data_IF_915504948916
#
_entry.id   IF_915504948916
#
_cell.length_a   1.000
_cell.length_b   1.000
_cell.length_c   1.000
_cell.angle_alpha   90.00
_cell.angle_beta   90.00
_cell.angle_gamma   90.00
#
_symmetry.space_group_name_H-M   'P 1'
#
loop_
_entity.id
_entity.type
_entity.pdbx_description
1 polymer ?
#
# COMPACT_ATOMS: atom_id res chain seq x y z
N UNK A 1 22.74 -11.55 -27.41
CA UNK A 1 21.36 -12.16 -27.33
C UNK A 1 21.10 -13.38 -26.69
N UNK A 2 22.67 -14.23 -26.31
CA UNK A 2 22.47 -14.91 -25.18
C UNK A 2 23.01 -14.69 -23.96
N UNK A 3 22.96 -13.45 -23.63
CA UNK A 3 23.19 -12.69 -22.44
C UNK A 3 22.14 -13.33 -21.56
N UNK A 4 22.22 -13.90 -20.63
CA UNK A 4 21.55 -14.32 -19.42
C UNK A 4 21.22 -12.93 -18.71
N UNK A 5 19.71 -12.81 -18.23
CA UNK A 5 19.04 -11.40 -17.59
C UNK A 5 19.95 -10.61 -16.38
N UNK A 6 19.76 -12.66 -15.63
CA UNK A 6 20.45 -12.39 -14.33
C UNK A 6 21.86 -12.54 -14.00
N UNK A 7 22.71 -13.29 -15.10
CA UNK A 7 24.20 -12.61 -14.78
C UNK A 7 24.37 -11.43 -15.49
N UNK A 8 23.38 -10.58 -15.90
CA UNK A 8 23.94 -8.98 -15.95
C UNK A 8 23.08 -8.04 -14.63
N UNK A 9 23.00 -8.59 -13.35
CA UNK A 9 22.27 -8.58 -12.23
C UNK A 9 20.82 -7.84 -12.30
N UNK A 10 19.90 -8.44 -13.02
CA UNK A 10 18.29 -8.65 -13.41
C UNK A 10 18.17 -9.72 -11.94
N UNK A 11 17.33 -8.94 -10.97
CA UNK A 11 16.54 -9.33 -10.15
C UNK A 11 15.09 -8.83 -10.24
N UNK A 12 14.04 -9.66 -9.61
CA UNK A 12 12.60 -9.93 -9.73
C UNK A 12 12.01 -8.41 -9.86
N UNK A 13 12.16 -7.69 -9.51
CA UNK A 13 11.71 -5.76 -9.47
C UNK A 13 12.18 -5.55 -11.30
N UNK A 14 13.56 -5.86 -11.67
CA UNK A 14 13.93 -5.78 -13.15
C UNK A 14 13.26 -6.58 -13.90
N UNK A 15 13.09 -7.69 -13.44
CA UNK A 15 12.08 -8.61 -14.58
C UNK A 15 11.01 -8.31 -14.74
N UNK A 16 10.51 -7.77 -13.45
CA UNK A 16 8.94 -7.29 -13.37
C UNK A 16 8.60 -6.60 -14.43
N UNK A 17 9.34 -5.05 -14.34
CA UNK A 17 9.79 -4.41 -15.27
C UNK A 17 10.14 -4.78 -16.82
N UNK A 18 10.79 -5.85 -16.74
CA UNK A 18 10.91 -6.41 -18.08
C UNK A 18 9.82 -6.77 -18.46
N UNK A 19 9.14 -7.29 -17.60
CA UNK A 19 7.97 -8.52 -18.28
C UNK A 19 7.04 -7.47 -18.87
N UNK A 20 6.70 -6.08 -18.08
CA UNK A 20 5.44 -5.26 -17.80
C UNK A 20 5.70 -4.13 -19.31
N UNK A 21 7.28 -4.38 -19.40
CA UNK A 21 7.43 -3.41 -20.61
C UNK A 21 7.38 -4.03 -22.35
N UNK A 22 7.69 -5.64 -22.15
CA UNK A 22 7.11 -6.49 -23.29
C UNK A 22 6.04 -6.71 -23.20
N UNK A 23 5.13 -6.91 -22.69
CA UNK A 23 3.54 -6.42 -22.62
C UNK A 23 3.15 -5.44 -23.93
N UNK A 24 3.27 -4.22 -22.52
CA UNK A 24 3.58 -2.99 -23.11
C UNK A 24 3.37 -2.37 -24.94
N UNK A 25 4.67 -3.39 -25.15
CA UNK A 25 5.68 -3.07 -26.85
C UNK A 25 4.89 -4.26 -27.58
N UNK A 26 4.82 -5.34 -27.18
CA UNK A 26 4.44 -6.70 -28.06
C UNK A 26 3.64 -7.07 -27.79
N UNK A 27 2.37 -6.89 -26.67
CA UNK A 27 1.12 -7.11 -26.89
C UNK A 27 1.12 -8.57 -26.09
N UNK A 28 1.70 -9.36 -25.58
CA UNK A 28 1.77 -10.33 -25.45
C UNK A 28 2.45 -10.97 -23.58
N UNK A 29 1.79 -11.62 -23.15
CA UNK A 29 1.98 -12.29 -21.40
C UNK A 29 3.13 -13.05 -21.49
N UNK A 30 4.00 -12.64 -20.70
CA UNK A 30 4.93 -13.62 -20.55
C UNK A 30 5.61 -13.91 -18.60
N UNK A 31 5.15 -14.87 -18.19
CA UNK A 31 5.26 -14.77 -16.81
C UNK A 31 6.65 -14.55 -16.45
N UNK A 32 6.49 -14.73 -15.13
CA UNK A 32 7.80 -14.73 -14.38
C UNK A 32 8.36 -15.58 -14.87
N UNK A 33 7.62 -17.29 -14.57
CA UNK A 33 8.73 -18.54 -14.58
C UNK A 33 9.04 -18.68 -16.01
N UNK A 34 8.69 -18.04 -17.26
CA UNK A 34 9.46 -18.09 -18.41
C UNK A 34 10.39 -16.92 -18.44
N UNK A 35 10.61 -15.93 -18.20
CA UNK A 35 11.95 -15.80 -17.86
C UNK A 35 12.91 -16.44 -17.24
N UNK A 36 12.54 -16.84 -16.07
CA UNK A 36 13.75 -17.96 -15.25
C UNK A 36 13.51 -19.16 -16.15
N UNK A 37 13.14 -19.61 -16.85
CA UNK A 37 13.21 -21.15 -17.91
C UNK A 37 13.85 -20.40 -19.37
N UNK A 38 13.96 -19.59 -19.44
CA UNK A 38 14.54 -18.67 -20.56
C UNK A 38 15.22 -17.32 -20.64
N UNK A 39 16.49 -17.27 -19.74
CA UNK A 39 16.34 -16.18 -19.41
C UNK A 39 17.26 -15.15 -20.59
N UNK A 40 17.52 -16.16 -21.72
CA UNK A 40 18.74 -14.99 -23.06
C UNK A 40 17.37 -14.74 -23.83
N UNK A 41 17.82 -13.49 -24.46
CA UNK A 41 16.88 -13.20 -25.54
C UNK A 41 16.11 -14.20 -26.35
N UNK A 42 17.45 -14.68 -27.11
CA UNK A 42 17.18 -16.06 -28.20
C UNK A 42 16.22 -16.49 -27.48
N UNK A 43 16.46 -17.35 -25.75
CA UNK A 43 15.25 -18.46 -25.69
C UNK A 43 14.16 -17.92 -25.14
N UNK A 44 13.90 -16.18 -24.82
CA UNK A 44 12.91 -15.69 -24.40
C UNK A 44 12.06 -15.33 -26.00
N UNK A 45 12.68 -14.84 -26.68
CA UNK A 45 12.03 -14.77 -28.41
C UNK A 45 10.79 -16.04 -28.62
N UNK A 46 11.37 -17.27 -28.88
CA UNK A 46 10.54 -18.20 -28.68
C UNK A 46 9.32 -18.56 -28.25
N UNK A 47 9.75 -18.13 -26.80
CA UNK A 47 8.35 -18.19 -25.63
C UNK A 47 6.85 -16.90 -26.20
N UNK A 48 7.82 -15.41 -26.17
CA UNK A 48 7.28 -14.83 -26.94
C UNK A 48 6.38 -14.45 -28.10
N UNK A 49 7.09 -15.73 -29.09
CA UNK A 49 6.25 -15.82 -30.62
C UNK A 49 5.01 -17.43 -30.21
N UNK A 50 5.36 -18.00 -28.82
CA UNK A 50 4.11 -18.80 -29.11
C UNK A 50 3.13 -18.00 -27.47
N UNK A 51 3.44 -16.87 -26.98
CA UNK A 51 2.71 -16.49 -25.88
C UNK A 51 1.34 -15.67 -26.15
N UNK A 52 0.12 -16.60 -25.41
CA UNK A 52 -1.66 -15.75 -25.20
C UNK A 52 -1.17 -14.29 -25.28
N UNK A 53 -2.55 -13.80 -26.12
CA UNK A 53 -2.65 -12.43 -26.19
C UNK A 53 -2.39 -11.84 -24.41
N UNK A 54 -2.18 -10.87 -24.45
CA UNK A 54 -1.57 -10.21 -22.86
C UNK A 54 -3.50 -9.71 -22.43
N UNK A 55 -3.27 -10.21 -21.16
CA UNK A 55 -4.89 -9.33 -20.38
C UNK A 55 -4.53 -8.24 -20.22
N UNK A 56 -6.16 -7.58 -20.69
CA UNK A 56 -6.56 -6.35 -20.88
C UNK A 56 -5.84 -5.57 -19.96
N UNK A 57 -4.81 -3.82 -20.74
CA UNK A 57 -4.94 -2.98 -20.18
C UNK A 57 -5.78 -2.66 -18.94
N UNK A 58 -5.34 -2.05 -17.61
CA UNK A 58 -6.34 -1.32 -17.15
C UNK A 58 -6.84 -0.22 -17.13
N UNK A 59 -7.93 0.37 -17.69
CA UNK A 59 -8.12 1.55 -17.86
C UNK A 59 -9.51 2.46 -17.06
N UNK A 60 -9.57 3.36 -16.84
CA UNK A 60 -10.50 3.89 -16.34
C UNK A 60 -11.78 3.32 -17.05
N UNK A 61 -12.67 2.82 -15.87
CA UNK A 61 -13.96 2.93 -16.13
C UNK A 61 -15.28 3.44 -15.29
N UNK A 62 -16.52 3.35 -16.11
CA UNK A 62 -17.78 3.35 -15.14
C UNK A 62 -17.67 2.94 -13.67
N UNK A 63 -17.71 3.48 -12.50
CA UNK A 63 -17.79 3.43 -11.38
C UNK A 63 -18.97 2.90 -11.18
N UNK A 64 -19.06 1.48 -10.58
CA UNK A 64 -21.09 0.95 -10.26
C UNK A 64 -21.01 2.11 -8.77
N UNK A 65 -22.05 2.02 -8.12
CA UNK A 65 -22.76 2.28 -7.26
C UNK A 65 -22.21 2.25 -6.04
N UNK A 66 -21.60 0.41 -6.53
CA UNK A 66 -21.22 -0.31 -4.96
C UNK A 66 -19.88 -0.54 -5.41
N UNK A 67 -18.54 -0.34 -4.79
CA UNK A 67 -17.39 -0.97 -5.03
C UNK A 67 -17.23 -2.01 -4.85
N UNK A 68 -16.93 -2.69 -5.40
CA UNK A 68 -16.53 -4.44 -4.64
C UNK A 68 -15.20 -4.30 -4.48
N UNK A 69 -14.90 -5.16 -3.34
CA UNK A 69 -13.64 -5.46 -2.42
C UNK A 69 -13.29 -6.28 -3.78
N UNK A 70 -11.20 -6.15 -3.90
CA UNK A 70 -10.79 -6.97 -4.33
C UNK A 70 -10.78 -7.89 -3.28
N UNK A 71 -10.33 -9.47 -4.48
CA UNK A 71 -10.27 -10.65 -3.78
C UNK A 71 -8.84 -10.54 -2.21
N UNK A 72 -7.78 -9.64 -2.43
CA UNK A 72 -7.34 -9.34 -0.73
C UNK A 72 -7.97 -8.55 0.18
N UNK A 73 -8.58 -7.60 -0.50
CA UNK A 73 -9.46 -6.90 0.64
C UNK A 73 -10.44 -8.06 1.17
N UNK A 74 -11.62 -8.75 0.68
CA UNK A 74 -12.26 -9.58 0.61
C UNK A 74 -12.03 -10.66 1.97
N UNK A 75 -10.49 -11.17 1.72
CA UNK A 75 -9.77 -12.03 2.91
C UNK A 75 -9.59 -11.17 3.83
N UNK A 76 -9.26 -10.18 4.21
CA UNK A 76 -8.77 -9.46 5.19
C UNK A 76 -9.91 -8.93 5.95
N UNK A 77 -10.98 -8.70 5.59
CA UNK A 77 -12.28 -8.12 6.03
C UNK A 77 -12.76 -9.37 6.36
N UNK A 78 -12.92 -10.55 5.63
CA UNK A 78 -13.58 -12.26 6.41
C UNK A 78 -12.69 -12.65 7.47
N UNK A 79 -11.30 -12.07 8.03
CA UNK A 79 -10.76 -12.74 8.51
C UNK A 79 -11.16 -11.61 9.88
N UNK A 80 -11.17 -10.34 9.46
CA UNK A 80 -11.54 -8.89 10.57
C UNK A 80 -12.86 -9.46 11.06
N UNK A 81 -13.89 -10.66 10.94
CA UNK A 81 -15.44 -10.42 10.84
C UNK A 81 -14.83 -11.48 11.71
N UNK A 82 -14.48 -12.87 11.94
CA UNK A 82 -14.15 -13.92 12.67
C UNK A 82 -13.31 -13.96 13.93
N UNK A 83 -11.81 -13.02 13.50
CA UNK A 83 -11.26 -12.75 14.46
C UNK A 83 -11.59 -11.46 15.60
N UNK A 84 -12.51 -10.76 15.03
CA UNK A 84 -13.14 -9.09 15.82
C UNK A 84 -11.77 -8.19 15.82
N UNK A 85 -11.91 -7.16 16.17
CA UNK A 85 -11.06 -6.51 15.83
C UNK A 85 -9.54 -6.27 16.41
N UNK A 86 -8.81 -6.51 15.60
CA UNK A 86 -7.19 -7.05 16.11
C UNK A 86 -6.41 -5.88 15.20
N UNK A 87 -4.95 -6.03 15.48
CA UNK A 87 -4.13 -5.29 15.46
C UNK A 87 -3.18 -6.53 14.59
N UNK A 88 -3.20 -7.20 14.30
CA UNK A 88 -2.20 -8.35 13.11
C UNK A 88 -1.89 -7.73 11.62
N UNK A 89 -3.21 -7.22 10.95
CA UNK A 89 -2.04 -6.50 10.04
C UNK A 89 -2.51 -5.06 10.16
N UNK A 90 -1.71 -4.23 11.23
CA UNK A 90 -1.47 -3.15 11.11
C UNK A 90 -0.42 -3.64 10.42
N UNK A 91 0.16 -2.12 10.08
CA UNK A 91 1.79 -1.79 9.25
C UNK A 91 2.25 -0.78 9.40
N UNK A 92 2.63 -0.60 11.15
CA UNK A 92 2.99 -0.09 11.30
C UNK A 92 4.94 0.51 10.76
N UNK A 93 5.02 2.42 10.52
CA UNK A 93 6.20 2.85 10.18
C UNK A 93 6.59 4.11 10.98
N UNK A 94 7.58 3.50 12.31
CA UNK A 94 8.76 4.59 12.51
C UNK A 94 9.67 5.49 12.19
N UNK A 95 9.53 6.95 11.77
CA UNK A 95 10.20 7.75 11.22
C UNK A 95 10.46 8.51 12.91
N UNK A 96 12.40 8.41 12.80
CA UNK A 96 12.87 9.41 13.39
C UNK A 96 13.37 10.93 12.88
N UNK A 97 12.97 12.08 13.23
CA UNK A 97 13.09 13.06 12.96
C UNK A 97 14.11 14.31 13.35
N UNK A 98 15.01 14.36 13.45
CA UNK A 98 15.79 15.19 13.88
C UNK A 98 16.12 16.81 13.19
N UNK A 99 15.94 18.11 13.65
CA UNK A 99 15.93 19.57 13.97
C UNK A 99 14.65 19.79 14.29
N UNK A 100 14.34 21.05 13.50
CA UNK A 100 12.99 22.08 13.63
C UNK A 100 12.27 21.60 12.56
N UNK A 101 10.73 20.79 13.19
CA UNK A 101 10.28 20.48 12.95
C UNK A 101 8.59 21.61 12.86
N UNK A 102 8.19 21.73 11.30
CA UNK A 102 7.14 22.49 11.44
C UNK A 102 5.73 21.35 11.08
N UNK A 103 4.97 21.61 12.33
CA UNK A 103 4.14 20.12 12.62
C UNK A 103 3.10 20.60 11.54
N UNK A 104 2.54 22.07 11.15
CA UNK A 104 1.34 22.79 10.27
C UNK A 104 1.91 21.86 8.84
N UNK A 105 2.95 21.88 8.61
CA UNK A 105 3.52 21.77 7.09
C UNK A 105 3.50 19.94 6.83
N UNK A 106 3.78 19.44 7.99
CA UNK A 106 3.64 18.15 8.51
C UNK A 106 2.35 17.54 8.38
N UNK A 107 1.45 18.13 8.81
CA UNK A 107 0.01 17.78 8.78
C UNK A 107 -0.63 17.76 7.51
N UNK A 108 0.15 19.11 7.14
CA UNK A 108 -1.01 19.38 5.21
C UNK A 108 -0.37 18.20 4.52
N UNK A 109 0.95 17.94 4.53
CA UNK A 109 1.57 16.87 3.62
C UNK A 109 0.80 15.45 4.38
N UNK A 110 0.59 15.19 5.01
CA UNK A 110 0.04 14.12 5.19
C UNK A 110 -1.70 13.79 4.45
N UNK A 111 -2.56 14.98 5.03
CA UNK A 111 -3.35 15.31 4.32
C UNK A 111 -3.27 14.95 2.59
N UNK A 112 -2.48 15.76 2.14
CA UNK A 112 -2.12 15.74 0.82
C UNK A 112 -1.57 14.03 -0.01
N UNK A 113 -1.29 13.38 1.09
CA UNK A 113 -0.94 12.02 0.80
C UNK A 113 -2.58 11.01 0.78
N UNK A 114 -3.29 11.29 1.91
CA UNK A 114 -4.95 10.69 2.32
C UNK A 114 -5.89 11.19 1.09
N UNK A 115 -5.72 12.32 0.80
CA UNK A 115 -6.66 13.29 -0.49
C UNK A 115 -5.93 12.07 -1.49
N UNK A 116 -4.70 12.39 -1.99
CA UNK A 116 -4.37 11.85 -3.12
C UNK A 116 -4.74 10.58 -3.39
N UNK A 117 -4.39 9.56 -2.42
CA UNK A 117 -4.93 8.14 -2.16
C UNK A 117 -6.31 7.76 -1.71
N UNK A 118 -6.92 7.31 -2.74
CA UNK A 118 -8.06 6.59 -2.21
C UNK A 118 -8.11 5.56 -1.32
N UNK A 119 -7.27 4.62 -1.64
CA UNK A 119 -7.05 3.50 -0.44
C UNK A 119 -7.13 3.99 0.98
N UNK A 120 -6.57 5.39 0.92
CA UNK A 120 -6.31 5.86 2.66
C UNK A 120 -7.32 6.58 3.11
N UNK A 121 -8.15 6.55 2.17
CA UNK A 121 -9.86 7.45 2.38
C UNK A 121 -10.87 6.35 2.43
N UNK A 122 -10.51 5.09 2.25
CA UNK A 122 -11.87 3.81 1.42
C UNK A 122 -12.12 3.34 3.56
N UNK A 123 -13.16 3.24 3.38
CA UNK A 123 -14.12 2.50 4.91
C UNK A 123 -14.84 1.25 3.87
N UNK A 124 -15.13 0.40 4.75
CA UNK A 124 -15.25 -0.82 3.84
C UNK A 124 -16.90 -0.93 4.92
N UNK A 125 -17.96 -0.81 4.72
CA UNK A 125 -19.42 -0.59 5.42
C UNK A 125 -20.02 -1.95 4.42
N UNK A 126 -20.99 -2.49 5.52
CA UNK A 126 -21.53 -4.38 4.68
C UNK A 126 -22.83 -3.13 4.45
N UNK A 127 -23.52 -3.66 2.91
CA UNK A 127 -24.66 -3.34 2.68
C UNK A 127 -25.51 -4.54 2.00
N UNK A 128 -26.90 -5.24 2.69
CA UNK A 128 -27.72 -5.91 2.56
C UNK A 128 -27.21 -7.10 2.42
N UNK A 129 -25.73 -6.97 3.57
CA UNK A 129 -25.13 -8.43 4.03
C UNK A 129 -23.69 -8.30 3.30
N UNK A 130 -23.25 -7.48 2.25
CA UNK A 130 -22.35 -7.54 1.48
C UNK A 130 -21.30 -6.41 1.65
N UNK A 131 -20.24 -6.83 1.99
CA UNK A 131 -18.88 -5.37 2.01
C UNK A 131 -19.08 -4.78 0.83
N UNK A 132 -18.70 -3.68 0.52
CA UNK A 132 -18.29 -2.75 -0.18
C UNK A 132 -16.94 -1.44 0.08
N UNK A 133 -16.30 -1.15 -0.73
CA UNK A 133 -15.27 -0.34 -0.98
C UNK A 133 -16.41 1.21 -0.98
N UNK A 134 -16.50 1.86 0.52
CA UNK A 134 -16.93 3.61 0.56
C UNK A 134 -15.50 4.41 0.11
N UNK A 135 -15.02 4.81 -0.98
CA UNK A 135 -14.12 5.76 -1.02
C UNK A 135 -14.66 7.12 0.12
N UNK A 136 -14.29 8.09 0.62
CA UNK A 136 -14.98 8.99 1.70
C UNK A 136 -13.64 10.33 0.43
N UNK A 137 -15.01 11.52 0.25
CA UNK A 137 -14.40 12.45 -0.63
C UNK A 137 -13.45 13.16 0.45
N UNK A 138 -12.61 14.19 -0.45
CA UNK A 138 -11.46 14.51 -0.18
C UNK A 138 -11.85 16.09 1.08
N UNK A 139 -12.60 16.57 0.48
CA UNK A 139 -13.08 17.73 1.81
C UNK A 139 -13.29 16.79 3.01
N UNK A 140 -13.69 15.49 3.18
CA UNK A 140 -14.04 14.95 5.03
C UNK A 140 -13.02 14.73 5.26
N UNK A 141 -11.64 14.98 4.88
CA UNK A 141 -10.20 14.29 5.09
C UNK A 141 -9.36 15.39 6.16
N UNK A 142 -9.74 15.34 7.09
CA UNK A 142 -8.11 16.06 8.13
C UNK A 142 -7.94 15.14 8.99
N UNK A 143 -6.27 14.43 8.56
CA UNK A 143 -5.56 14.07 9.24
C UNK A 143 -5.28 14.52 10.66
N UNK A 144 -5.98 14.04 11.80
CA UNK A 144 -5.48 13.70 13.20
C UNK A 144 -3.77 13.43 13.63
N UNK A 145 -2.90 14.54 13.64
CA UNK A 145 -1.65 14.19 13.92
C UNK A 145 -1.45 14.99 15.69
N UNK A 146 -2.32 14.02 16.74
CA UNK A 146 -1.76 14.40 17.78
C UNK A 146 0.06 14.21 18.07
N UNK A 147 0.22 15.47 18.82
CA UNK A 147 1.72 15.77 19.49
C UNK A 147 1.69 14.99 20.99
N UNK A 148 2.21 13.91 21.42
CA UNK A 148 2.69 13.31 22.70
C UNK A 148 4.06 13.51 22.86
N UNK A 149 4.17 14.37 23.98
CA UNK A 149 5.83 14.10 24.58
C UNK A 149 5.63 12.91 25.61
N UNK A 150 6.74 12.43 25.42
CA UNK A 150 7.05 11.39 26.15
C UNK A 150 8.85 11.59 25.96
N UNK A 151 9.43 10.63 26.86
CA UNK A 151 10.80 10.51 27.27
C UNK A 151 11.49 9.54 26.34
N UNK A 152 12.64 9.40 26.17
CA UNK A 152 13.68 8.10 25.51
C UNK A 152 13.04 6.61 25.88
N UNK A 153 12.97 6.98 27.80
CA UNK A 153 12.40 5.23 28.08
C UNK A 153 11.36 5.08 27.90
N UNK A 154 10.35 5.31 27.77
CA UNK A 154 9.02 5.29 27.41
C UNK A 154 8.94 5.29 26.14
N UNK A 155 9.37 5.10 25.43
CA UNK A 155 8.73 5.61 23.62
C UNK A 155 8.61 3.94 22.59
N UNK A 156 8.91 3.40 23.41
CA UNK A 156 9.06 1.74 22.85
C UNK A 156 7.63 1.39 23.49
N UNK A 157 7.31 1.93 24.37
CA UNK A 157 5.91 1.08 25.10
C UNK A 157 4.83 2.02 24.36
N UNK A 158 5.52 3.20 24.06
CA UNK A 158 4.53 4.18 23.33
C UNK A 158 3.95 3.88 22.40
N UNK A 159 5.05 3.56 21.19
CA UNK A 159 5.07 3.26 19.89
C UNK A 159 4.55 1.89 19.95
N UNK A 160 4.35 0.76 20.74
CA UNK A 160 3.90 -0.32 20.56
C UNK A 160 2.09 -0.24 20.70
N UNK A 161 1.72 0.52 21.82
CA UNK A 161 0.63 1.63 22.40
C UNK A 161 0.27 1.57 21.41
N UNK A 162 0.38 2.52 20.59
CA UNK A 162 -0.28 3.42 19.30
C UNK A 162 -0.02 2.66 18.23
N UNK A 163 0.85 1.66 17.55
CA UNK A 163 0.91 0.45 16.98
C UNK A 163 -0.78 -0.29 16.98
N UNK A 164 -0.28 -0.70 18.10
CA UNK A 164 -1.70 -1.92 18.16
C UNK A 164 -3.15 -1.98 18.53
N UNK A 165 -3.11 -0.04 18.58
CA UNK A 165 -4.69 0.13 18.43
C UNK A 165 -5.38 -0.25 17.09
N UNK A 166 -6.31 -0.88 17.18
CA UNK A 166 -7.01 -1.37 16.06
C UNK A 166 -8.26 0.02 15.16
N UNK A 167 -8.30 -1.04 13.88
CA UNK A 167 -9.37 0.31 13.36
C UNK A 167 -10.67 -0.20 12.90
N UNK A 168 -11.77 0.72 13.19
CA UNK A 168 -12.85 0.05 12.82
C UNK A 168 -13.19 0.03 11.48
N UNK A 169 -12.78 -0.84 10.47
CA UNK A 169 -13.34 -0.74 9.27
C UNK A 169 -14.09 -0.19 8.53
N UNK A 170 -15.28 -0.16 8.75
CA UNK A 170 -16.46 0.30 8.42
C UNK A 170 -17.00 1.80 8.64
N UNK A 171 -16.23 2.53 9.65
CA UNK A 171 -15.97 3.98 9.78
C UNK A 171 -15.07 4.66 9.92
N UNK A 172 -13.98 4.11 10.21
CA UNK A 172 -12.81 4.79 9.77
C UNK A 172 -11.90 4.46 8.70
N UNK A 173 -11.03 5.31 8.50
CA UNK A 173 -9.90 5.10 7.40
C UNK A 173 -8.81 4.10 7.83
N UNK A 174 -8.02 3.64 7.09
CA UNK A 174 -7.15 3.02 7.82
C UNK A 174 -6.20 3.47 7.73
N UNK A 175 -5.75 4.63 8.24
CA UNK A 175 -4.57 5.51 8.16
C UNK A 175 -4.87 6.15 9.57
N UNK A 176 -3.64 6.78 10.16
CA UNK A 176 -3.54 7.12 11.45
C UNK A 176 -2.14 7.57 11.32
N UNK A 177 -2.05 8.06 12.37
CA UNK A 177 -0.41 9.05 12.51
C UNK A 177 -0.56 9.93 13.69
N UNK A 178 0.63 9.73 14.80
CA UNK A 178 1.16 10.14 15.31
C UNK A 178 2.29 10.83 15.98
N UNK A 179 2.56 11.80 16.96
CA UNK A 179 3.91 12.38 16.60
C UNK A 179 4.31 12.30 18.25
N UNK A 180 5.59 11.40 18.09
CA UNK A 180 6.07 11.45 19.51
C UNK A 180 6.99 12.67 19.66
N UNK A 181 7.11 13.58 20.64
CA UNK A 181 8.19 14.61 20.99
C UNK A 181 8.98 13.82 21.92
N UNK A 182 10.31 13.85 21.76
CA UNK A 182 11.04 13.59 22.80
C UNK A 182 12.13 14.77 23.63
N UNK A 183 12.50 15.99 22.55
CA UNK A 183 12.86 17.08 22.70
C UNK A 183 12.58 18.09 21.84
N UNK A 184 12.72 19.08 21.75
CA UNK A 184 12.41 20.09 21.24
C UNK A 184 13.02 20.11 19.52
N UNK A 185 14.27 19.26 19.58
CA UNK A 185 14.03 19.03 17.80
C UNK A 185 14.23 17.58 17.76
N UNK A 186 13.88 16.94 18.32
CA UNK A 186 13.78 15.39 18.14
C UNK A 186 12.31 14.65 18.15
N UNK A 187 11.65 14.10 17.18
CA UNK A 187 10.63 13.72 17.46
C UNK A 187 10.47 12.36 16.42
N UNK A 188 9.54 11.59 16.82
CA UNK A 188 9.26 10.26 16.44
C UNK A 188 8.18 10.08 15.58
N UNK A 189 7.38 10.65 14.23
CA UNK A 189 6.22 9.66 13.71
C UNK A 189 5.45 8.67 13.78
N UNK A 190 4.91 7.61 13.91
CA UNK A 190 4.36 6.96 13.91
C UNK A 190 3.15 7.50 12.93
N UNK A 191 3.49 6.02 11.91
CA UNK A 191 2.22 6.21 11.14
C UNK A 191 1.48 4.64 10.80
N UNK A 192 0.42 4.18 10.80
CA UNK A 192 -0.08 2.71 11.09
C UNK A 192 -1.63 2.70 10.21
#
# INVERSE_FOLDING_TARGET
VHDSFFDLGGHSLLATRLISRIRAVLSVEISLRDLFDTPTVAELSHRVSNAGAARPVLRAGERPERLPLSFAQQRLWFLDQVEGPSATYNIPLAITLNGPLDIDALTSALDDVVARHEALRTVLPTAQGEPHQHILPTDHIRTDLPVVQTDPANLDEALTQAASRTFALDSQIPFRATLFALAETRHVLLIV
#
